data_IF_344935038931
#
_entry.id   IF_344935038931
#
_cell.length_a   1.000
_cell.length_b   1.000
_cell.length_c   1.000
_cell.angle_alpha   90.00
_cell.angle_beta   90.00
_cell.angle_gamma   90.00
#
_symmetry.space_group_name_H-M   'P 1'
#
loop_
_entity.id
_entity.type
_entity.pdbx_description
1 polymer ?
#
# COMPACT_ATOMS: atom_id res chain seq x y z
N UNK A 1 28.04 33.09 11.59
CA UNK A 1 26.96 33.79 11.68
C UNK A 1 26.20 33.75 10.68
N UNK A 2 27.11 34.29 9.23
CA UNK A 2 26.67 34.86 8.26
C UNK A 2 25.98 33.37 7.34
N UNK A 3 27.32 32.97 7.30
CA UNK A 3 27.21 31.17 6.43
C UNK A 3 26.44 30.64 6.78
N UNK A 4 25.52 29.88 8.64
CA UNK A 4 24.56 28.99 8.74
C UNK A 4 23.16 29.34 8.39
N UNK A 5 22.71 30.97 8.15
CA UNK A 5 22.00 31.37 7.80
C UNK A 5 21.28 31.72 6.23
N UNK A 6 22.69 31.53 5.57
CA UNK A 6 22.93 31.38 4.23
C UNK A 6 22.59 29.96 3.86
N UNK A 7 23.13 29.18 4.41
CA UNK A 7 22.68 27.31 4.07
C UNK A 7 21.44 26.64 4.44
N UNK A 8 20.81 27.34 5.59
CA UNK A 8 18.93 27.75 5.99
C UNK A 8 18.31 27.94 4.78
N UNK A 9 18.64 29.11 4.36
CA UNK A 9 17.79 29.89 3.57
C UNK A 9 17.96 28.99 2.09
N UNK A 10 19.19 28.50 1.60
CA UNK A 10 19.31 27.50 0.59
C UNK A 10 18.39 26.00 0.62
N UNK A 11 18.53 25.82 1.64
CA UNK A 11 17.79 24.47 2.05
C UNK A 11 16.17 24.88 2.29
N UNK A 12 15.92 25.74 2.32
CA UNK A 12 14.41 26.48 2.34
C UNK A 12 14.20 26.66 1.11
N UNK A 13 14.82 27.18 0.18
CA UNK A 13 14.76 27.44 -1.15
C UNK A 13 14.67 25.61 -2.10
N UNK A 14 15.95 24.94 -1.31
CA UNK A 14 15.30 23.73 -2.06
C UNK A 14 13.79 22.41 -1.89
N UNK A 15 13.40 22.95 -0.55
CA UNK A 15 12.35 22.52 0.12
C UNK A 15 10.79 22.81 -1.10
N UNK A 16 11.04 23.88 -0.75
CA UNK A 16 9.76 24.93 -1.77
C UNK A 16 9.88 24.29 -3.00
N UNK A 17 11.27 24.22 -4.05
CA UNK A 17 11.28 23.22 -4.85
C UNK A 17 10.60 22.19 -5.31
N UNK A 18 11.23 21.19 -4.25
CA UNK A 18 10.27 20.18 -4.04
C UNK A 18 8.89 20.04 -3.90
N UNK A 19 8.53 20.83 -3.18
CA UNK A 19 6.77 20.84 -2.57
C UNK A 19 6.26 21.15 -3.80
N UNK A 20 6.62 21.45 -5.06
CA UNK A 20 5.48 22.03 -5.92
C UNK A 20 5.44 20.42 -6.96
N UNK A 21 6.16 19.54 -6.45
CA UNK A 21 6.07 18.17 -6.66
C UNK A 21 4.67 17.89 -5.57
N UNK A 22 4.52 17.86 -5.22
CA UNK A 22 3.40 17.75 -3.81
C UNK A 22 3.49 18.08 -2.37
N UNK A 23 2.84 17.66 -1.65
CA UNK A 23 3.07 17.52 0.13
C UNK A 23 3.99 16.22 0.10
N UNK A 24 5.14 16.46 1.30
CA UNK A 24 5.87 15.64 1.75
C UNK A 24 7.21 15.09 0.52
N UNK A 25 7.34 15.79 -0.16
CA UNK A 25 8.15 15.69 -1.20
C UNK A 25 9.54 16.26 -0.50
N UNK A 26 9.81 17.11 -0.07
CA UNK A 26 10.58 17.84 0.60
C UNK A 26 11.23 17.29 2.22
N UNK A 27 9.97 16.68 2.55
CA UNK A 27 10.78 16.01 4.05
C UNK A 27 11.74 14.30 3.27
N UNK A 28 10.63 13.47 2.70
CA UNK A 28 10.93 12.47 1.84
C UNK A 28 12.84 12.49 1.16
N UNK A 29 12.63 14.01 0.85
CA UNK A 29 14.19 14.32 0.25
C UNK A 29 15.29 14.88 1.48
N UNK A 30 14.90 14.81 2.62
CA UNK A 30 15.83 15.41 3.53
C UNK A 30 15.42 16.75 4.22
N UNK A 31 14.89 17.07 3.30
CA UNK A 31 14.75 19.04 3.67
C UNK A 31 14.29 19.14 5.03
N UNK A 32 14.90 19.59 6.19
CA UNK A 32 14.26 19.33 7.85
C UNK A 32 13.00 20.05 7.90
N UNK A 33 12.07 19.93 8.11
CA UNK A 33 10.65 20.67 9.05
C UNK A 33 10.26 20.43 10.27
N UNK A 34 11.70 20.86 11.07
CA UNK A 34 11.60 21.38 12.24
C UNK A 34 11.35 20.48 13.61
N UNK A 35 11.67 18.67 12.95
CA UNK A 35 11.21 17.43 14.32
C UNK A 35 11.86 16.93 13.42
N UNK A 36 12.54 15.85 14.57
CA UNK A 36 13.28 14.73 15.01
C UNK A 36 12.06 13.42 14.42
N UNK A 37 12.31 13.14 12.92
CA UNK A 37 11.49 11.70 12.58
C UNK A 37 11.69 10.61 13.24
N UNK A 38 10.91 9.63 13.99
CA UNK A 38 11.08 8.46 14.32
C UNK A 38 10.12 7.68 13.62
N UNK A 39 11.32 6.45 12.93
CA UNK A 39 10.85 5.51 11.96
C UNK A 39 9.75 4.88 11.71
N UNK A 40 8.63 5.14 12.55
CA UNK A 40 7.08 4.82 12.62
C UNK A 40 6.48 5.84 11.73
N UNK A 41 6.96 7.73 12.27
CA UNK A 41 6.35 8.18 10.93
C UNK A 41 6.96 8.15 9.78
N UNK A 42 7.73 7.78 9.77
CA UNK A 42 8.79 7.38 7.93
C UNK A 42 7.64 6.35 7.27
N UNK A 43 7.09 5.63 7.43
CA UNK A 43 6.19 4.24 7.52
C UNK A 43 4.58 5.07 6.53
N UNK A 44 4.22 5.90 7.43
CA UNK A 44 3.44 6.19 7.61
C UNK A 44 3.33 7.48 6.73
N UNK A 45 4.41 8.33 6.57
CA UNK A 45 4.81 9.23 5.99
C UNK A 45 4.62 8.83 4.11
N UNK A 46 5.22 7.62 3.90
CA UNK A 46 5.50 7.14 2.68
C UNK A 46 4.23 6.79 2.21
N UNK A 47 3.31 6.34 2.98
CA UNK A 47 2.24 6.15 2.15
C UNK A 47 0.67 7.62 1.76
N UNK A 48 1.55 8.77 3.03
CA UNK A 48 1.02 9.76 2.81
C UNK A 48 1.36 10.53 1.64
N UNK A 49 2.50 10.46 1.26
CA UNK A 49 3.18 11.10 0.01
C UNK A 49 2.52 10.24 -1.44
N UNK A 50 2.41 8.66 -1.44
CA UNK A 50 2.33 7.78 -2.24
C UNK A 50 -0.02 8.21 -2.93
N UNK A 51 -0.24 8.47 -1.71
CA UNK A 51 -1.50 9.33 -1.98
C UNK A 51 -2.06 10.31 -2.05
N UNK A 52 -1.36 11.53 -1.69
CA UNK A 52 -1.91 12.71 -1.51
C UNK A 52 -0.63 13.36 -2.42
N UNK A 53 0.41 12.67 -2.86
CA UNK A 53 1.55 13.62 -4.31
C UNK A 53 1.24 12.56 -5.63
N UNK A 54 1.50 11.17 -5.17
CA UNK A 54 2.26 10.88 -6.44
C UNK A 54 0.97 9.93 -7.48
N UNK A 55 -0.04 9.71 -6.85
CA UNK A 55 -0.77 9.70 -7.24
C UNK A 55 -2.17 10.33 -8.84
N UNK A 56 -1.82 11.57 -7.92
CA UNK A 56 -1.78 12.94 -9.14
C UNK A 56 -1.26 12.49 -10.57
N UNK A 57 0.22 12.16 -10.13
CA UNK A 57 1.04 11.88 -11.60
C UNK A 57 0.88 10.37 -12.09
N UNK A 58 0.39 9.86 -11.43
CA UNK A 58 0.43 8.31 -12.25
C UNK A 58 -0.88 8.75 -12.41
N UNK A 59 -2.17 9.10 -11.83
CA UNK A 59 -3.28 9.30 -13.22
C UNK A 59 -2.78 10.06 -14.34
N UNK A 60 -2.13 10.96 -14.52
CA UNK A 60 -1.58 11.65 -15.61
C UNK A 60 -0.69 10.69 -16.41
N UNK A 61 -0.01 9.95 -16.39
CA UNK A 61 0.92 9.03 -16.76
C UNK A 61 0.20 8.16 -17.53
N UNK A 62 -1.33 7.23 -16.45
CA UNK A 62 -2.06 6.83 -17.14
C UNK A 62 -2.89 7.30 -18.63
N UNK A 63 -2.96 8.29 -18.21
CA UNK A 63 -4.17 9.18 -18.94
C UNK A 63 -3.04 9.21 -20.22
N UNK A 64 -1.54 9.73 -20.23
CA UNK A 64 -1.17 10.11 -21.59
C UNK A 64 -0.74 8.79 -21.68
N UNK A 65 -0.41 7.48 -21.67
CA UNK A 65 0.46 6.36 -22.16
C UNK A 65 -1.16 6.10 -22.87
N UNK A 66 -2.22 5.58 -22.01
CA UNK A 66 -3.44 5.56 -23.32
C UNK A 66 -3.69 6.25 -24.22
N UNK A 67 -3.15 7.80 -24.40
CA UNK A 67 -3.73 8.47 -25.38
C UNK A 67 -2.60 7.85 -26.39
N UNK A 68 -1.21 7.01 -25.93
CA UNK A 68 -0.40 6.86 -27.20
C UNK A 68 -0.90 5.69 -27.86
N UNK A 69 -1.66 5.22 -27.67
CA UNK A 69 -2.54 3.34 -27.80
C UNK A 69 -3.40 4.03 -28.86
N UNK A 70 -3.95 2.98 -29.57
CA UNK A 70 -5.48 3.10 -30.31
C UNK A 70 -6.53 3.10 -29.52
N UNK A 71 -7.22 4.35 -29.48
CA UNK A 71 -8.42 4.28 -28.46
C UNK A 71 -9.37 3.48 -28.49
N UNK A 72 -9.44 2.40 -29.08
CA UNK A 72 -10.76 1.29 -29.40
C UNK A 72 -10.13 0.39 -28.79
N UNK A 73 -8.57 -0.11 -28.50
CA UNK A 73 -8.19 -1.49 -28.48
C UNK A 73 -7.62 -1.53 -27.31
N UNK A 74 -6.88 -0.55 -26.47
CA UNK A 74 -6.15 -0.84 -25.68
C UNK A 74 -5.91 -0.16 -24.59
N UNK A 75 -6.02 -0.02 -23.48
CA UNK A 75 -5.73 0.66 -22.11
C UNK A 75 -4.76 0.74 -20.79
N UNK A 76 -4.00 1.42 -20.91
CA UNK A 76 -2.70 1.34 -20.14
C UNK A 76 -3.42 1.82 -18.67
N UNK A 77 -3.32 0.77 -17.61
CA UNK A 77 -3.52 1.34 -15.97
C UNK A 77 -2.15 1.10 -15.53
N UNK A 78 -1.61 1.66 -14.99
CA UNK A 78 -0.01 1.14 -13.78
C UNK A 78 -1.13 0.91 -12.40
N UNK A 79 -0.62 -0.10 -12.48
CA UNK A 79 -0.45 -0.96 -11.25
C UNK A 79 -0.31 0.14 -9.86
N UNK A 80 -1.18 0.80 -9.23
CA UNK A 80 -0.78 1.56 -8.08
C UNK A 80 -0.52 0.88 -6.34
N UNK A 81 -1.69 -0.62 -6.54
CA UNK A 81 -1.08 -1.43 -5.48
C UNK A 81 0.24 -2.33 -5.37
N UNK A 82 0.96 -1.94 -6.70
CA UNK A 82 2.22 -2.52 -6.63
C UNK A 82 3.45 -1.40 -6.32
N UNK A 83 2.85 0.48 -6.33
CA UNK A 83 3.58 1.17 -6.10
C UNK A 83 3.19 1.49 -4.53
N UNK A 84 2.10 1.26 -4.04
CA UNK A 84 2.05 0.95 -3.15
C UNK A 84 3.10 -0.29 -2.85
N UNK A 85 4.42 -0.55 -3.02
CA UNK A 85 5.17 -1.73 -1.72
C UNK A 85 4.96 -1.89 -0.51
N UNK A 86 3.67 -1.61 -0.59
CA UNK A 86 2.97 -2.05 0.88
C UNK A 86 4.23 -3.24 1.32
N UNK A 87 4.58 -2.46 2.49
CA UNK A 87 5.48 -3.40 3.27
C UNK A 87 5.01 -4.87 3.09
N UNK A 88 5.67 -5.70 3.20
CA UNK A 88 5.22 -7.04 3.01
C UNK A 88 4.57 -7.75 3.98
N UNK A 89 4.80 -7.31 5.23
CA UNK A 89 3.45 -6.99 6.38
C UNK A 89 1.94 -6.42 5.72
N UNK A 90 1.81 -5.16 5.42
CA UNK A 90 0.61 -5.02 5.06
C UNK A 90 0.02 -5.56 3.81
N UNK A 91 0.43 -6.41 2.70
CA UNK A 91 0.23 -6.94 1.84
C UNK A 91 -0.14 -8.57 2.52
N UNK A 92 0.46 -9.18 2.81
CA UNK A 92 -0.02 -9.65 4.16
C UNK A 92 -1.30 -10.06 4.81
N UNK A 93 -1.09 -8.43 5.49
CA UNK A 93 -2.22 -8.48 6.10
C UNK A 93 -3.71 -8.26 5.18
N UNK A 94 -3.47 -7.39 3.96
CA UNK A 94 -4.44 -7.52 2.99
C UNK A 94 -4.78 -9.00 2.25
N UNK A 95 -4.42 -9.77 2.48
CA UNK A 95 -4.23 -11.21 1.87
C UNK A 95 -5.20 -12.20 2.92
N UNK A 96 -4.87 -11.99 4.39
CA UNK A 96 -5.07 -12.47 5.43
C UNK A 96 -6.99 -11.71 5.39
N UNK A 97 -7.36 -10.75 5.61
CA UNK A 97 -8.70 -10.00 5.45
C UNK A 97 -9.21 -10.92 4.62
N UNK A 98 -8.68 -10.59 3.29
CA UNK A 98 -9.48 -11.85 2.46
C UNK A 98 -9.64 -12.84 2.30
N UNK A 99 -8.92 -13.66 2.94
CA UNK A 99 -8.93 -14.92 3.08
C UNK A 99 -10.35 -15.26 4.57
N UNK A 100 -10.14 -14.36 5.35
CA UNK A 100 -10.91 -14.16 6.34
C UNK A 100 -12.33 -14.21 6.24
N UNK A 101 -12.49 -13.07 5.45
CA UNK A 101 -14.10 -12.10 4.58
C UNK A 101 -14.48 -13.33 3.22
N UNK A 102 -13.54 -14.32 3.39
CA UNK A 102 -14.30 -15.07 1.97
C UNK A 102 -14.80 -14.88 0.73
N UNK A 103 -13.81 -13.63 0.28
CA UNK A 103 -14.46 -12.79 -0.70
C UNK A 103 -13.38 -13.16 -1.92
N UNK A 104 -12.14 -13.71 -1.48
CA UNK A 104 -10.75 -14.43 -2.29
C UNK A 104 -10.63 -15.79 -1.38
N UNK A 105 -10.10 -16.93 -2.67
CA UNK A 105 -9.77 -17.96 -2.35
C UNK A 105 -8.19 -18.09 -2.19
N UNK A 106 -7.24 -19.30 -1.74
CA UNK A 106 -6.29 -19.20 -1.24
C UNK A 106 -5.35 -19.12 -3.14
N UNK A 107 -5.97 -19.99 -4.10
CA UNK A 107 -5.18 -19.94 -5.13
C UNK A 107 -5.48 -18.52 -6.21
N UNK A 108 -6.30 -17.79 -5.92
CA UNK A 108 -6.60 -16.31 -6.49
C UNK A 108 -5.06 -15.31 -5.56
N UNK A 109 -4.69 -15.51 -4.39
CA UNK A 109 -4.12 -14.76 -3.47
C UNK A 109 -2.80 -15.42 -4.37
N UNK A 110 -2.55 -16.57 -4.29
CA UNK A 110 -1.48 -17.21 -5.09
C UNK A 110 -0.87 -16.80 -6.22
N UNK A 111 -2.05 -16.08 -7.06
CA UNK A 111 -1.57 -15.82 -8.29
C UNK A 111 -1.11 -14.37 -8.59
N UNK A 112 -1.45 -13.28 -7.75
CA UNK A 112 -1.70 -12.00 -7.23
C UNK A 112 0.39 -12.06 -6.93
N UNK A 113 0.50 -13.19 -6.09
CA UNK A 113 1.98 -13.41 -5.60
C UNK A 113 2.81 -14.56 -6.81
N UNK A 114 2.16 -14.17 -7.55
CA UNK A 114 3.31 -15.23 -9.07
C UNK A 114 3.81 -16.50 -8.51
N UNK A 115 2.58 -17.24 -7.47
CA UNK A 115 2.73 -18.51 -6.73
C UNK A 115 2.19 -19.44 -7.59
N UNK A 116 2.63 -21.04 -7.66
CA UNK A 116 2.08 -21.95 -8.42
C UNK A 116 0.89 -22.24 -7.36
N UNK A 117 0.00 -22.49 -8.28
CA UNK A 117 -1.86 -22.98 -8.00
C UNK A 117 -1.21 -24.19 -6.66
N UNK A 118 -2.20 -24.37 -5.53
CA UNK A 118 -2.31 -25.63 -4.85
C UNK A 118 -3.69 -26.25 -4.95
N UNK A 119 -3.82 -27.75 -4.88
CA UNK A 119 -4.87 -28.07 -5.22
C UNK A 119 -5.99 -27.87 -4.11
N UNK A 120 -5.62 -27.81 -2.88
CA UNK A 120 -6.93 -27.28 -2.00
C UNK A 120 -7.29 -25.62 -1.86
N UNK A 121 -6.22 -24.89 -2.94
CA UNK A 121 -6.92 -23.43 -2.70
C UNK A 121 -7.87 -23.00 -3.13
N UNK A 122 -8.61 -23.76 -4.23
CA UNK A 122 -10.15 -23.16 -5.06
C UNK A 122 -11.01 -23.12 -4.09
N UNK A 123 -11.25 -23.30 -2.90
CA UNK A 123 -12.36 -23.20 -1.44
C UNK A 123 -12.25 -22.48 -0.84
N UNK A 124 -13.17 -21.59 -0.57
CA UNK A 124 -13.23 -20.63 0.75
C UNK A 124 -12.47 -21.23 1.91
N UNK A 125 -11.68 -20.79 2.49
CA UNK A 125 -10.85 -21.25 3.87
C UNK A 125 -12.28 -21.24 5.45
N UNK A 126 -11.81 -22.47 5.70
CA UNK A 126 -13.10 -23.19 6.56
C UNK A 126 -13.30 -21.53 7.64
N UNK A 127 -14.60 -22.12 7.97
CA UNK A 127 -14.94 -21.00 9.43
C UNK A 127 -14.22 -20.92 10.65
N UNK A 128 -13.43 -20.43 11.06
CA UNK A 128 -12.80 -20.70 12.55
C UNK A 128 -14.06 -20.68 13.53
N UNK A 129 -15.35 -21.69 13.59
CA UNK A 129 -16.17 -21.95 14.23
C UNK A 129 -16.02 -22.15 15.55
N UNK A 130 -14.88 -22.19 16.41
CA UNK A 130 -13.97 -22.39 17.70
C UNK A 130 -14.95 -21.53 18.81
N UNK A 131 -16.04 -21.05 18.49
CA UNK A 131 -16.53 -20.09 19.31
C UNK A 131 -17.79 -20.64 20.06
N UNK A 132 -18.45 -21.51 19.47
CA UNK A 132 -19.79 -22.63 19.71
C UNK A 132 -19.38 -23.97 19.48
N UNK A 133 -19.78 -24.66 20.73
CA UNK A 133 -19.79 -25.88 21.58
C UNK A 133 -19.05 -26.61 22.51
N UNK A 134 -19.33 -25.58 23.41
CA UNK A 134 -18.93 -26.08 25.34
C UNK A 134 -20.65 -25.62 25.35
N UNK A 135 -21.41 -26.23 25.60
CA UNK A 135 -22.66 -26.70 26.08
C UNK A 135 -23.43 -27.65 25.90
N UNK A 136 -24.05 -28.72 26.63
CA UNK A 136 -24.60 -29.42 27.15
C UNK A 136 -25.00 -30.90 26.42
N UNK A 137 -24.83 -31.58 27.29
CA UNK A 137 -25.11 -33.32 26.62
C UNK A 137 -24.56 -34.77 27.26
N UNK A 138 -24.19 -34.71 28.85
CA UNK A 138 -24.10 -35.62 29.08
C UNK A 138 -25.30 -36.13 29.98
N UNK A 139 -26.03 -37.23 28.80
CA UNK A 139 -27.58 -38.10 29.31
C UNK A 139 -26.70 -38.94 28.53
N UNK A 140 -26.72 -40.36 29.25
CA UNK A 140 -27.19 -41.57 29.26
C UNK A 140 -27.11 -42.52 28.57
N UNK A 141 -25.94 -43.45 28.43
CA UNK A 141 -25.86 -45.05 28.01
C UNK A 141 -24.38 -45.40 27.89
N UNK A 142 -24.32 -46.54 29.10
CA UNK A 142 -25.18 -47.35 29.22
C UNK A 142 -24.58 -48.19 30.45
#
# INVERSE_FOLDING_TARGET
PNESQFLETQQFSAAECARMFGPGFAEIMGYETGGSMTYANVVDRRQDLLVLSMNKWIRRADRILTQLLPPSTMTVRLDRDALLEATTLQRYQAHEIALRNRWRVVNEIREIEDLEPVPWGDEPNPTNNNAQGVTSGNAAQS
#
